data_IF_086960605825
#
_entry.id   IF_086960605825
#
_cell.length_a   1.000
_cell.length_b   1.000
_cell.length_c   1.000
_cell.angle_alpha   90.00
_cell.angle_beta   90.00
_cell.angle_gamma   90.00
#
_symmetry.space_group_name_H-M   'P 1'
#
loop_
_entity.id
_entity.type
_entity.pdbx_description
1 polymer ?
#
# COMPACT_ATOMS: atom_id res chain seq x y z
N UNK A 1 23.93 -32.73 34.18
CA UNK A 1 22.73 -32.27 33.40
C UNK A 1 22.34 -30.80 34.40
N UNK A 2 22.11 -30.46 35.74
CA UNK A 2 21.59 -29.32 35.90
C UNK A 2 22.57 -28.36 35.27
N UNK A 3 23.51 -28.22 35.66
CA UNK A 3 25.04 -27.55 35.71
C UNK A 3 25.05 -27.14 34.17
N UNK A 4 25.07 -28.00 33.20
CA UNK A 4 24.55 -27.60 31.89
C UNK A 4 23.73 -26.63 31.00
N UNK A 5 22.76 -27.35 31.77
CA UNK A 5 21.32 -26.13 31.85
C UNK A 5 21.66 -24.66 32.49
N UNK A 6 21.84 -24.86 33.32
CA UNK A 6 22.33 -22.96 34.10
C UNK A 6 23.32 -22.98 32.95
N UNK A 7 24.56 -23.29 32.44
CA UNK A 7 25.58 -22.45 31.37
C UNK A 7 24.74 -22.14 30.31
N UNK A 8 23.92 -22.81 30.25
CA UNK A 8 23.08 -22.82 28.34
C UNK A 8 22.22 -21.30 28.59
N UNK A 9 21.67 -21.13 30.09
CA UNK A 9 20.48 -20.48 30.10
C UNK A 9 21.61 -18.83 29.95
N UNK A 10 22.94 -18.90 30.87
CA UNK A 10 23.82 -18.25 30.43
C UNK A 10 24.22 -17.71 29.57
N UNK A 11 24.80 -18.32 28.70
CA UNK A 11 24.99 -18.30 26.89
C UNK A 11 24.04 -17.40 26.30
N UNK A 12 22.87 -17.92 27.00
CA UNK A 12 21.34 -17.34 25.76
C UNK A 12 21.34 -15.90 26.23
N UNK A 13 21.53 -15.31 27.52
CA UNK A 13 21.49 -14.11 28.46
C UNK A 13 22.54 -13.87 27.34
N UNK A 14 23.45 -14.00 27.41
CA UNK A 14 25.10 -13.55 26.65
C UNK A 14 24.61 -13.39 25.17
N UNK A 15 23.16 -13.80 24.08
CA UNK A 15 23.43 -13.66 22.95
C UNK A 15 24.26 -15.05 22.16
N UNK A 16 24.95 -15.52 23.12
CA UNK A 16 25.72 -17.21 22.54
C UNK A 16 24.48 -17.62 22.05
N UNK A 17 23.97 -18.01 20.96
CA UNK A 17 22.98 -18.98 20.52
C UNK A 17 23.35 -20.22 20.18
N UNK A 18 24.79 -20.34 19.99
CA UNK A 18 25.35 -21.58 19.49
C UNK A 18 25.69 -22.36 20.81
N UNK A 19 26.45 -21.84 21.44
CA UNK A 19 26.99 -22.12 22.61
C UNK A 19 26.01 -22.17 23.95
N UNK A 20 24.69 -22.04 23.67
CA UNK A 20 23.60 -21.53 24.57
C UNK A 20 22.80 -23.67 24.00
N UNK A 21 22.64 -23.18 22.39
CA UNK A 21 22.53 -25.13 21.87
C UNK A 21 23.22 -26.15 22.33
N UNK A 22 24.13 -25.86 22.30
CA UNK A 22 25.61 -27.15 22.54
C UNK A 22 25.24 -27.22 23.99
N UNK A 23 25.52 -26.68 25.28
CA UNK A 23 24.78 -26.85 26.41
C UNK A 23 23.85 -27.22 26.60
N UNK A 24 22.37 -26.65 26.15
CA UNK A 24 21.63 -27.42 26.23
C UNK A 24 21.31 -28.96 26.00
N UNK A 25 21.56 -29.65 24.17
CA UNK A 25 21.89 -30.33 23.84
C UNK A 25 22.35 -31.40 24.33
N UNK A 26 24.14 -31.13 25.24
CA UNK A 26 24.22 -31.75 26.06
C UNK A 26 24.06 -32.04 27.91
N UNK A 27 22.75 -31.06 28.01
CA UNK A 27 22.05 -31.75 29.31
C UNK A 27 21.01 -32.43 28.93
N UNK A 28 20.55 -32.21 27.51
CA UNK A 28 19.70 -33.46 26.83
C UNK A 28 20.60 -34.54 26.85
N UNK A 29 21.71 -34.91 26.67
CA UNK A 29 21.95 -36.46 26.32
C UNK A 29 22.27 -37.22 27.32
N UNK A 30 22.26 -36.72 28.69
CA UNK A 30 22.60 -37.34 30.29
C UNK A 30 21.69 -38.59 30.43
N UNK A 31 21.95 -39.41 31.06
CA UNK A 31 20.88 -40.40 31.10
C UNK A 31 19.94 -40.06 31.89
N UNK A 32 18.33 -40.68 31.83
CA UNK A 32 17.39 -40.33 33.03
C UNK A 32 16.86 -39.30 33.03
N UNK A 33 16.74 -38.02 32.04
CA UNK A 33 16.57 -37.05 32.49
C UNK A 33 14.76 -37.24 32.61
N UNK A 34 14.58 -36.32 33.65
CA UNK A 34 12.86 -36.21 33.85
C UNK A 34 12.30 -35.62 32.85
N UNK A 35 11.16 -36.21 32.00
CA UNK A 35 10.10 -35.59 31.50
C UNK A 35 9.91 -34.42 30.96
N UNK A 36 9.87 -33.41 32.39
CA UNK A 36 9.68 -32.63 32.59
C UNK A 36 10.72 -31.40 31.89
N UNK A 37 11.52 -32.21 32.88
CA UNK A 37 13.52 -31.28 32.01
C UNK A 37 13.59 -31.54 30.68
N UNK A 38 13.27 -32.49 30.28
CA UNK A 38 13.23 -32.70 28.51
C UNK A 38 12.41 -31.82 27.86
N UNK A 39 11.42 -31.91 27.89
CA UNK A 39 10.44 -30.97 27.61
C UNK A 39 10.98 -29.22 27.46
N UNK A 40 11.33 -29.01 28.98
CA UNK A 40 12.18 -27.28 28.59
C UNK A 40 13.39 -27.14 28.35
N UNK A 41 14.11 -28.16 27.93
CA UNK A 41 15.23 -28.31 27.39
C UNK A 41 15.08 -28.29 25.62
N UNK A 42 14.70 -29.32 25.16
CA UNK A 42 14.00 -28.73 24.08
C UNK A 42 13.41 -27.66 23.51
N UNK A 43 12.12 -27.23 24.31
CA UNK A 43 11.73 -26.04 24.19
C UNK A 43 13.14 -24.62 23.91
N UNK A 44 13.73 -24.59 24.66
CA UNK A 44 15.27 -23.97 24.76
C UNK A 44 16.24 -23.57 23.48
N UNK A 45 16.21 -25.86 23.14
CA UNK A 45 16.98 -25.57 21.99
C UNK A 45 16.14 -25.04 20.92
N UNK A 46 15.09 -25.28 20.69
CA UNK A 46 14.00 -24.93 19.34
C UNK A 46 14.34 -23.17 19.77
N UNK A 47 14.68 -22.94 20.58
CA UNK A 47 14.53 -21.19 20.98
C UNK A 47 15.90 -20.94 20.03
N UNK A 48 16.86 -21.23 20.77
CA UNK A 48 18.32 -21.33 20.12
C UNK A 48 18.33 -21.29 18.55
N UNK A 49 17.81 -22.34 18.08
CA UNK A 49 17.88 -22.72 16.41
C UNK A 49 17.14 -21.77 15.68
N UNK A 50 15.67 -21.17 16.52
CA UNK A 50 14.97 -19.75 15.77
C UNK A 50 16.01 -18.86 15.65
N UNK A 51 17.13 -18.51 16.86
CA UNK A 51 17.94 -17.55 16.51
C UNK A 51 19.06 -17.60 15.80
N UNK A 52 19.23 -18.61 15.45
CA UNK A 52 20.16 -19.25 14.55
C UNK A 52 19.70 -19.24 12.97
N UNK A 53 18.50 -18.97 13.15
CA UNK A 53 17.67 -19.38 11.56
C UNK A 53 17.61 -20.58 11.09
N UNK A 54 17.62 -21.77 11.60
CA UNK A 54 17.64 -23.19 11.82
C UNK A 54 15.97 -23.45 11.95
N UNK A 55 15.31 -23.70 11.17
CA UNK A 55 14.18 -23.38 11.22
C UNK A 55 13.50 -24.64 10.74
N UNK A 56 13.98 -25.81 10.15
CA UNK A 56 14.09 -27.03 10.24
C UNK A 56 14.50 -27.75 11.18
N UNK A 57 15.54 -27.72 12.22
CA UNK A 57 15.83 -27.98 13.62
C UNK A 57 14.82 -27.54 14.38
N UNK A 58 14.08 -26.40 13.98
CA UNK A 58 13.29 -25.56 15.11
C UNK A 58 11.81 -26.66 15.40
N UNK A 59 11.35 -26.77 14.39
CA UNK A 59 10.83 -27.97 13.93
C UNK A 59 10.80 -29.02 14.35
N UNK A 60 11.66 -29.39 14.04
CA UNK A 60 11.94 -31.20 14.69
C UNK A 60 12.16 -31.06 16.22
N UNK A 61 12.34 -30.26 16.54
CA UNK A 61 12.72 -29.91 18.54
C UNK A 61 11.26 -29.61 19.08
N UNK A 62 10.45 -28.93 18.21
CA UNK A 62 9.35 -28.51 19.13
C UNK A 62 8.43 -29.90 19.12
N UNK A 63 8.71 -30.69 17.50
CA UNK A 63 7.84 -31.66 17.52
C UNK A 63 8.04 -32.75 18.73
N UNK A 64 9.47 -33.10 18.73
CA UNK A 64 10.31 -33.86 19.62
C UNK A 64 10.00 -33.78 20.81
N UNK A 65 9.21 -32.28 21.34
CA UNK A 65 8.81 -32.01 22.63
C UNK A 65 7.65 -32.21 23.00
N UNK A 66 6.91 -32.02 21.85
CA UNK A 66 5.03 -31.84 21.85
C UNK A 66 5.02 -33.73 22.51
N UNK A 67 5.71 -33.93 21.41
CA UNK A 67 5.65 -36.30 21.78
C UNK A 67 5.91 -36.02 23.09
N UNK A 68 6.65 -35.90 24.07
CA UNK A 68 6.32 -36.10 25.54
C UNK A 68 5.10 -36.31 26.17
N UNK A 69 5.25 -37.09 27.39
CA UNK A 69 4.09 -37.47 27.92
C UNK A 69 4.08 -36.07 29.35
N UNK A 70 2.64 -35.81 29.31
CA UNK A 70 2.36 -34.62 30.77
C UNK A 70 3.24 -33.05 30.34
N UNK A 71 3.25 -32.88 29.17
CA UNK A 71 4.49 -31.62 28.73
C UNK A 71 3.31 -30.34 29.26
N UNK A 72 3.74 -29.90 30.73
CA UNK A 72 3.26 -28.22 30.96
C UNK A 72 2.56 -27.43 30.09
N UNK A 73 1.59 -27.24 30.07
CA UNK A 73 0.77 -25.95 29.32
C UNK A 73 1.55 -24.35 29.11
N UNK A 74 2.33 -24.28 30.18
CA UNK A 74 3.18 -23.20 29.45
C UNK A 74 4.16 -23.44 28.88
N UNK A 75 4.41 -24.78 28.52
CA UNK A 75 5.81 -25.27 27.80
C UNK A 75 5.27 -25.55 26.39
N UNK A 76 4.19 -26.11 26.56
CA UNK A 76 3.05 -26.07 25.26
C UNK A 76 2.83 -25.15 24.64
N UNK A 77 1.90 -24.16 25.25
CA UNK A 77 2.17 -22.75 24.60
C UNK A 77 3.94 -21.84 24.19
N UNK A 78 4.91 -22.15 25.16
CA UNK A 78 5.94 -21.47 23.78
C UNK A 78 6.64 -22.68 22.85
N UNK A 79 6.34 -23.64 23.13
CA UNK A 79 6.60 -24.79 21.50
C UNK A 79 5.72 -24.54 20.23
N UNK A 80 4.06 -24.23 20.39
CA UNK A 80 3.59 -23.74 19.75
C UNK A 80 3.94 -22.58 19.04
N UNK A 81 4.05 -21.38 19.56
CA UNK A 81 4.79 -20.41 19.44
C UNK A 81 5.61 -19.89 18.97
N UNK A 82 7.39 -20.82 18.84
CA UNK A 82 8.28 -21.18 18.44
C UNK A 82 8.33 -21.59 17.17
N UNK A 83 7.34 -23.09 17.10
CA UNK A 83 6.74 -23.77 15.63
C UNK A 83 6.12 -23.04 14.90
N UNK A 84 4.68 -21.94 15.20
CA UNK A 84 4.77 -21.30 14.35
C UNK A 84 5.43 -20.37 13.85
N UNK A 85 6.48 -19.86 14.80
CA UNK A 85 7.70 -18.63 13.99
C UNK A 85 8.20 -19.61 13.19
N UNK A 86 8.98 -20.81 13.19
CA UNK A 86 9.95 -21.06 12.09
C UNK A 86 8.96 -21.15 10.98
N UNK A 87 7.31 -21.86 10.70
CA UNK A 87 6.32 -22.40 9.99
C UNK A 87 5.80 -21.42 8.91
N UNK A 88 6.35 -19.90 9.34
CA UNK A 88 6.39 -18.52 8.83
C UNK A 88 7.23 -18.11 8.12
N UNK A 89 8.32 -18.27 8.76
CA UNK A 89 9.92 -18.16 7.80
C UNK A 89 9.86 -19.22 6.84
N UNK A 90 9.17 -20.37 6.82
CA UNK A 90 9.20 -21.58 5.79
C UNK A 90 8.00 -21.07 5.16
N UNK A 91 7.45 -20.36 4.86
CA UNK A 91 6.13 -19.68 4.64
C UNK A 91 5.12 -20.64 4.64
N UNK A 92 4.72 -21.53 4.92
CA UNK A 92 3.94 -22.10 5.47
C UNK A 92 2.87 -21.84 6.49
N UNK A 93 2.18 -21.09 5.92
CA UNK A 93 0.88 -19.97 6.43
C UNK A 93 0.23 -20.70 7.61
N UNK A 94 -0.40 -21.76 7.09
CA UNK A 94 -1.45 -22.90 7.04
C UNK A 94 -1.37 -23.64 8.86
N UNK A 95 0.11 -24.44 8.58
CA UNK A 95 0.28 -24.76 9.91
C UNK A 95 0.57 -23.64 10.82
N UNK A 96 1.14 -22.62 10.66
CA UNK A 96 1.48 -21.27 11.31
C UNK A 96 0.22 -20.61 12.08
N UNK A 97 -0.62 -20.48 11.61
CA UNK A 97 -1.98 -19.96 11.79
C UNK A 97 -2.51 -20.73 12.87
N UNK A 98 -2.43 -22.39 12.65
CA UNK A 98 -2.95 -23.43 12.99
C UNK A 98 -2.51 -23.04 14.73
N UNK A 99 -0.82 -23.25 14.87
CA UNK A 99 -0.50 -23.50 15.96
C UNK A 99 -0.48 -21.89 16.95
N UNK A 100 -1.09 -20.65 15.95
CA UNK A 100 -0.61 -19.41 16.39
C UNK A 100 -2.51 -19.30 17.25
N UNK A 101 -3.56 -19.79 16.84
CA UNK A 101 -4.63 -19.99 17.25
C UNK A 101 -4.73 -21.23 18.81
N UNK A 102 -4.08 -22.36 18.61
CA UNK A 102 -3.77 -22.85 19.59
C UNK A 102 -3.10 -22.35 20.86
N UNK A 103 -2.10 -21.24 20.37
CA UNK A 103 -1.46 -20.27 21.62
C UNK A 103 -2.64 -19.27 21.87
N UNK A 104 -3.53 -18.80 21.25
CA UNK A 104 -4.09 -17.87 21.88
C UNK A 104 -5.35 -18.64 22.92
N UNK A 105 -5.57 -20.03 22.29
CA UNK A 105 -6.84 -20.45 23.60
C UNK A 105 -5.99 -21.00 24.32
N UNK A 106 -5.01 -21.15 24.82
CA UNK A 106 -4.06 -21.42 26.12
C UNK A 106 -3.87 -20.36 26.64
N UNK A 107 -3.55 -19.36 26.09
CA UNK A 107 -3.54 -17.60 26.57
C UNK A 107 -3.43 -16.60 25.82
N UNK A 108 -5.05 -16.40 26.11
CA UNK A 108 -5.55 -15.16 25.38
C UNK A 108 -4.88 -13.29 25.56
N UNK A 109 -3.98 -13.75 26.57
CA UNK A 109 -3.37 -12.71 26.92
C UNK A 109 -2.19 -12.23 25.82
N UNK A 110 -1.86 -13.22 24.97
CA UNK A 110 -0.32 -13.06 24.55
C UNK A 110 -0.66 -12.18 23.06
N UNK A 111 0.15 -11.10 23.66
CA UNK A 111 0.04 -9.72 22.28
C UNK A 111 1.06 -9.94 21.36
N UNK A 112 2.33 -11.33 21.68
CA UNK A 112 3.32 -11.58 20.48
C UNK A 112 2.09 -12.43 19.54
N UNK A 113 1.68 -13.27 20.24
CA UNK A 113 0.96 -14.24 19.22
C UNK A 113 -0.56 -13.61 18.53
N UNK A 114 -1.05 -12.31 19.32
CA UNK A 114 -2.02 -11.84 18.47
C UNK A 114 -1.27 -11.27 17.21
N UNK A 115 -0.33 -11.05 17.05
CA UNK A 115 0.65 -9.98 16.48
C UNK A 115 0.85 -10.73 15.27
N UNK A 116 1.29 -11.78 15.53
CA UNK A 116 1.85 -13.01 14.46
C UNK A 116 0.51 -13.41 13.63
N UNK A 117 -1.02 -13.50 14.33
CA UNK A 117 -1.61 -14.18 13.61
C UNK A 117 -2.34 -12.77 12.80
N UNK A 118 -2.34 -11.79 13.15
CA UNK A 118 -2.20 -10.83 11.76
C UNK A 118 -1.85 -10.71 11.12
N UNK A 119 0.04 -10.59 10.86
CA UNK A 119 0.40 -10.88 9.97
C UNK A 119 0.65 -11.72 9.13
N UNK A 120 -0.21 -12.88 9.92
CA UNK A 120 -0.40 -14.60 8.80
C UNK A 120 -1.75 -13.96 7.96
N UNK A 121 -2.66 -13.58 8.37
CA UNK A 121 -3.53 -13.09 8.08
C UNK A 121 -3.51 -11.99 6.43
N UNK A 122 -2.37 -11.31 7.05
CA UNK A 122 -1.91 -10.34 6.04
C UNK A 122 -1.36 -10.94 4.83
N UNK A 123 -0.77 -11.42 5.39
CA UNK A 123 0.66 -12.48 4.24
C UNK A 123 -0.72 -13.25 3.15
N UNK A 124 -1.34 -14.08 4.09
CA UNK A 124 -2.37 -15.06 3.17
C UNK A 124 -3.41 -14.23 2.18
N UNK A 125 -3.76 -13.09 3.15
CA UNK A 125 -4.38 -12.20 1.91
C UNK A 125 -3.74 -11.66 0.75
N UNK A 126 -2.48 -11.34 0.66
CA UNK A 126 -1.69 -10.62 -0.28
C UNK A 126 -1.28 -11.80 -0.90
N UNK A 127 -1.63 -13.29 -0.96
CA UNK A 127 -1.33 -14.63 -1.66
C UNK A 127 -2.42 -14.48 -2.43
N UNK A 128 -3.73 -14.58 -1.66
CA UNK A 128 -5.00 -14.60 -1.84
C UNK A 128 -5.64 -13.46 -3.00
N UNK A 129 -5.42 -12.56 -2.91
CA UNK A 129 -5.52 -11.07 -3.67
C UNK A 129 -5.44 -11.14 -5.22
N UNK A 130 -4.14 -11.79 -5.81
CA UNK A 130 -3.25 -12.21 -6.73
C UNK A 130 -3.01 -10.47 -7.75
N UNK A 131 -2.62 -10.20 -6.22
CA UNK A 131 -1.85 -8.37 -6.58
C UNK A 131 0.03 -8.67 -6.48
N UNK A 132 0.15 -9.32 -5.92
CA UNK A 132 1.34 -10.09 -6.12
C UNK A 132 1.69 -10.86 -7.78
N UNK A 133 0.76 -11.34 -8.05
CA UNK A 133 1.33 -11.78 -9.49
C UNK A 133 0.97 -10.97 -10.79
N UNK A 134 -0.02 -9.72 -10.37
CA UNK A 134 -0.48 -8.81 -11.45
C UNK A 134 1.11 -7.59 -11.13
N UNK A 135 1.20 -7.25 -9.96
CA UNK A 135 2.84 -6.27 -9.75
C UNK A 135 4.08 -6.81 -10.46
N UNK A 136 4.42 -8.31 -10.28
CA UNK A 136 5.41 -9.20 -10.77
C UNK A 136 4.96 -9.10 -12.50
N UNK A 137 3.86 -9.11 -13.00
CA UNK A 137 3.60 -9.04 -14.58
C UNK A 137 4.05 -7.67 -14.78
N UNK A 138 3.42 -6.35 -14.39
CA UNK A 138 3.83 -5.10 -14.87
C UNK A 138 5.25 -4.80 -14.48
N UNK A 139 6.31 -5.50 -13.86
CA UNK A 139 7.24 -5.34 -13.53
C UNK A 139 8.74 -6.01 -14.25
N UNK A 140 8.12 -7.07 -15.17
CA UNK A 140 8.75 -7.77 -16.23
C UNK A 140 8.29 -7.03 -17.95
N UNK A 141 7.04 -7.04 -17.86
CA UNK A 141 6.20 -6.19 -19.02
C UNK A 141 5.17 -5.91 -18.74
N UNK A 142 4.81 -4.24 -19.09
CA UNK A 142 3.83 -3.40 -18.55
C UNK A 142 2.59 -4.22 -19.70
N UNK A 143 1.76 -4.20 -19.17
CA UNK A 143 0.43 -4.94 -19.71
C UNK A 143 -0.72 -4.44 -19.19
N UNK A 144 -1.96 -4.21 -19.91
CA UNK A 144 -2.72 -3.29 -20.21
C UNK A 144 -4.21 -4.38 -19.17
N UNK A 145 -4.11 -5.57 -19.14
CA UNK A 145 -4.65 -6.73 -18.67
C UNK A 145 -4.07 -6.86 -16.65
N UNK A 146 -2.81 -6.90 -16.34
CA UNK A 146 -3.08 -6.91 -15.33
C UNK A 146 -3.12 -5.20 -14.41
N UNK A 147 -3.23 -4.48 -15.57
CA UNK A 147 -4.04 -3.12 -14.75
C UNK A 147 -5.26 -2.73 -14.73
N UNK A 148 -5.97 -3.50 -15.60
CA UNK A 148 -8.01 -3.74 -15.73
C UNK A 148 -7.86 -4.87 -14.60
N UNK A 149 -7.44 -5.58 -14.20
CA UNK A 149 -7.24 -6.16 -12.65
C UNK A 149 -7.15 -5.33 -12.19
N UNK A 150 -6.11 -4.57 -11.46
CA UNK A 150 -6.25 -3.70 -10.61
C UNK A 150 -7.49 -2.99 -10.32
N UNK A 151 -7.19 -1.95 -11.40
CA UNK A 151 -8.50 -1.08 -11.99
C UNK A 151 -10.29 -1.53 -11.36
N UNK A 152 -10.56 -2.40 -12.21
CA UNK A 152 -12.09 -3.09 -11.79
C UNK A 152 -11.74 -4.42 -10.64
N UNK A 153 -11.20 -4.23 -9.43
CA UNK A 153 -11.31 -4.64 -8.30
C UNK A 153 -12.55 -4.35 -7.41
N UNK A 154 -12.83 -5.02 -7.22
CA UNK A 154 -14.46 -5.10 -6.37
C UNK A 154 -14.07 -4.66 -4.80
N UNK A 155 -13.01 -5.26 -3.87
CA UNK A 155 -12.42 -4.39 -2.78
C UNK A 155 -11.73 -3.91 -2.85
N UNK A 156 -11.76 -2.40 -2.41
CA UNK A 156 -10.76 -1.56 -2.58
C UNK A 156 -9.61 -1.64 -1.39
N UNK A 157 -9.75 -2.66 -0.52
CA UNK A 157 -8.98 -2.69 0.40
C UNK A 157 -7.28 -3.58 -0.56
N UNK A 158 -7.94 -3.98 -1.43
CA UNK A 158 -6.49 -4.26 -2.65
C UNK A 158 -5.76 -3.29 -2.40
N UNK A 159 -6.00 -1.98 -2.30
CA UNK A 159 -5.07 -0.79 -2.64
C UNK A 159 -3.67 -1.03 -1.15
N UNK A 160 -4.50 -1.62 -0.56
CA UNK A 160 -3.37 -1.93 1.00
C UNK A 160 -2.69 -2.79 0.47
N UNK A 161 -2.91 -3.61 -0.22
CA UNK A 161 -1.63 -4.89 -0.42
C UNK A 161 -0.83 -4.43 -1.90
N UNK A 162 -1.35 -3.87 -2.47
CA UNK A 162 -0.60 -2.78 -3.81
C UNK A 162 0.23 -1.78 -2.82
N UNK A 163 -0.10 -1.16 -1.91
CA UNK A 163 0.85 -0.20 -0.74
C UNK A 163 1.92 -1.23 -0.67
N UNK A 164 1.57 -2.45 -0.05
CA UNK A 164 2.29 -3.09 1.05
C UNK A 164 3.79 -3.70 -0.07
N UNK A 165 3.10 -4.27 -1.12
CA UNK A 165 4.65 -4.43 -1.98
C UNK A 165 5.15 -3.71 -3.12
N UNK A 166 4.69 -2.54 -2.72
CA UNK A 166 5.44 -0.78 -3.21
C UNK A 166 4.78 -0.60 -4.88
N UNK A 167 3.86 -1.32 -5.02
CA UNK A 167 3.06 -1.47 -6.60
C UNK A 167 2.70 -0.13 -6.91
N UNK A 168 2.74 1.18 -5.52
CA UNK A 168 2.49 2.89 -6.16
C UNK A 168 3.22 3.14 -6.95
N UNK A 169 4.61 2.41 -6.88
CA UNK A 169 6.19 2.84 -7.21
C UNK A 169 6.36 2.42 -9.03
N UNK A 170 5.43 1.10 -9.27
CA UNK A 170 5.50 0.14 -10.40
C UNK A 170 4.54 1.34 -10.86
N UNK A 171 3.46 1.35 -10.60
CA UNK A 171 2.48 1.91 -11.74
C UNK A 171 2.69 3.33 -11.96
N UNK A 172 3.49 4.18 -10.97
CA UNK A 172 4.21 5.31 -11.65
C UNK A 172 4.93 4.99 -12.87
N UNK A 173 5.97 4.24 -12.92
CA UNK A 173 6.87 3.68 -13.58
C UNK A 173 6.00 3.49 -14.73
N UNK A 174 5.38 2.64 -14.50
CA UNK A 174 4.12 2.36 -16.13
C UNK A 174 3.59 3.38 -16.96
N UNK A 175 3.83 5.13 -15.73
CA UNK A 175 2.83 6.03 -16.80
C UNK A 175 4.18 6.85 -17.10
N UNK A 176 5.72 7.27 -16.85
CA UNK A 176 6.54 7.99 -17.56
C UNK A 176 7.47 7.24 -18.01
N UNK A 177 7.61 5.53 -18.06
CA UNK A 177 8.63 4.86 -19.06
C UNK A 177 8.15 4.26 -20.15
N UNK A 178 6.85 3.76 -19.95
CA UNK A 178 6.07 3.30 -21.06
C UNK A 178 5.94 3.84 -22.25
N UNK A 179 6.14 3.84 -23.78
CA UNK A 179 5.81 4.16 -24.85
C UNK A 179 4.31 3.99 -25.52
N UNK A 180 4.06 3.02 -24.58
CA UNK A 180 2.11 3.05 -24.79
C UNK A 180 1.52 3.89 -24.08
N UNK A 181 0.78 4.84 -24.24
CA UNK A 181 -0.23 5.61 -23.66
C UNK A 181 -1.24 5.29 -22.80
N UNK A 182 -1.24 4.14 -23.32
CA UNK A 182 -3.01 3.26 -23.05
C UNK A 182 -2.21 2.90 -21.58
N UNK A 183 -1.19 2.40 -21.47
CA UNK A 183 -0.56 1.41 -20.14
C UNK A 183 -0.93 2.55 -19.21
N UNK A 184 0.03 3.82 -19.71
CA UNK A 184 0.09 4.83 -18.91
C UNK A 184 -0.92 5.11 -18.02
N UNK A 185 -2.10 5.47 -19.01
CA UNK A 185 -3.45 5.90 -18.71
C UNK A 185 -3.89 5.02 -17.89
N UNK A 186 -4.31 3.74 -17.79
CA UNK A 186 -4.41 2.63 -17.11
C UNK A 186 -4.37 2.88 -15.50
N UNK A 187 -2.63 3.00 -15.94
CA UNK A 187 -1.62 3.05 -14.41
C UNK A 187 -2.31 4.42 -13.34
N UNK A 188 -2.66 5.78 -14.48
CA UNK A 188 -3.15 6.77 -13.68
C UNK A 188 -4.16 6.44 -12.91
N UNK A 189 -5.15 5.52 -13.83
CA UNK A 189 -6.40 5.32 -13.42
C UNK A 189 -6.74 4.62 -12.22
N UNK A 190 -5.62 3.40 -11.83
CA UNK A 190 -5.31 2.60 -10.39
C UNK A 190 -4.54 3.48 -9.73
N UNK A 191 -3.77 4.33 -9.73
CA UNK A 191 -3.23 5.38 -8.90
C UNK A 191 -4.24 6.53 -8.49
N UNK A 192 -5.20 7.05 -8.77
CA UNK A 192 -6.47 7.49 -8.42
C UNK A 192 -7.25 6.96 -7.88
N UNK A 193 -7.78 5.77 -8.46
CA UNK A 193 -8.61 5.16 -7.48
C UNK A 193 -7.77 4.91 -5.78
N UNK A 194 -6.68 4.70 -6.34
CA UNK A 194 -6.30 4.26 -4.47
C UNK A 194 -5.76 5.85 -3.68
N UNK A 195 -6.18 6.69 -4.22
CA UNK A 195 -6.50 7.97 -4.04
C UNK A 195 -7.67 8.51 -3.09
N UNK A 196 -8.37 8.07 -3.90
CA UNK A 196 -9.75 7.96 -3.65
C UNK A 196 -10.49 7.23 -2.97
N UNK A 197 -10.42 6.38 -2.92
CA UNK A 197 -10.44 4.68 -1.87
C UNK A 197 -10.30 4.87 -1.06
N UNK A 198 -11.59 4.55 0.22
CA UNK A 198 -10.84 4.82 1.68
C UNK A 198 -11.24 3.47 1.79
N UNK A 199 -10.38 2.48 2.69
CA UNK A 199 -10.68 1.24 3.23
C UNK A 199 -10.90 1.24 4.86
N UNK A 200 -11.33 1.43 5.83
CA UNK A 200 -11.28 1.42 7.14
C UNK A 200 -10.69 2.10 7.52
N UNK A 201 -10.55 3.44 7.10
CA UNK A 201 -9.74 4.54 7.40
C UNK A 201 -8.47 5.05 7.07
N UNK A 202 -8.36 3.62 6.33
CA UNK A 202 -6.57 3.52 5.44
C UNK A 202 -6.99 4.13 4.04
N UNK A 203 -5.80 5.32 4.07
CA UNK A 203 -5.79 5.81 2.47
C UNK A 203 -4.60 5.23 1.67
N UNK A 204 -4.78 5.57 0.56
CA UNK A 204 -3.33 5.05 0.22
C UNK A 204 -2.67 6.61 -0.55
N UNK A 205 -3.62 7.51 -0.84
CA UNK A 205 -3.01 8.69 -1.42
C UNK A 205 -1.63 8.94 -0.92
N UNK A 206 -1.45 9.06 0.23
CA UNK A 206 -0.01 9.37 1.15
C UNK A 206 0.86 8.57 0.09
N UNK A 207 0.81 7.21 -0.16
CA UNK A 207 1.94 6.78 -0.17
C UNK A 207 1.68 7.35 -1.84
N UNK A 208 0.59 7.01 -2.74
CA UNK A 208 0.79 7.48 -4.05
C UNK A 208 1.41 9.04 -4.18
N UNK A 209 1.00 10.39 -3.49
CA UNK A 209 1.80 11.04 -3.33
C UNK A 209 2.89 10.91 -3.28
N UNK A 210 3.86 10.44 -2.23
CA UNK A 210 5.44 9.85 -1.68
C UNK A 210 5.87 9.17 -3.45
N UNK A 211 5.42 8.31 -4.08
CA UNK A 211 5.81 7.91 -5.01
C UNK A 211 5.78 8.80 -6.38
N UNK A 212 5.09 9.41 -6.71
CA UNK A 212 4.74 10.12 -7.97
C UNK A 212 5.69 11.63 -7.88
N UNK A 213 6.46 12.11 -9.12
CA UNK A 213 6.97 12.92 -9.14
C UNK A 213 6.21 14.16 -9.68
N UNK A 214 5.55 15.10 -9.00
CA UNK A 214 4.80 15.50 -9.39
C UNK A 214 5.08 17.05 -10.28
N UNK A 215 6.46 16.76 -10.77
CA UNK A 215 7.13 18.03 -11.90
C UNK A 215 7.13 16.91 -12.97
N UNK A 216 7.01 16.02 -12.96
CA UNK A 216 6.90 14.77 -14.01
C UNK A 216 5.56 14.97 -14.73
N UNK A 217 4.89 14.56 -13.30
CA UNK A 217 3.05 14.24 -13.86
C UNK A 217 2.32 15.46 -14.12
N UNK A 218 2.95 17.05 -13.70
CA UNK A 218 2.23 17.88 -14.68
C UNK A 218 2.78 18.30 -16.24
N UNK A 219 3.63 17.78 -16.09
CA UNK A 219 4.22 18.26 -17.62
C UNK A 219 3.42 17.48 -18.59
N UNK A 220 2.56 16.64 -18.31
CA UNK A 220 1.71 15.80 -19.17
C UNK A 220 0.57 16.54 -19.77
N UNK A 221 0.04 17.91 -18.90
CA UNK A 221 -0.89 18.36 -18.82
C UNK A 221 -0.40 20.12 -19.08
N UNK A 222 -0.34 20.39 -20.15
CA UNK A 222 0.74 21.96 -20.53
C UNK A 222 -0.38 22.87 -20.88
N UNK A 223 0.29 24.10 -20.43
CA UNK A 223 -0.86 25.21 -21.10
C UNK A 223 -0.37 24.89 -22.42
N UNK A 224 -1.84 25.68 -23.55
CA UNK A 224 -1.87 26.02 -24.43
C UNK A 224 -0.79 26.91 -25.27
N UNK A 225 -0.09 26.30 -25.77
CA UNK A 225 1.34 27.05 -26.51
C UNK A 225 0.73 28.02 -27.72
N UNK A 226 0.96 29.32 -27.68
CA UNK A 226 0.70 30.16 -28.29
C UNK A 226 1.19 30.35 -29.65
N UNK A 227 1.03 28.90 -30.69
CA UNK A 227 1.32 29.51 -32.17
C UNK A 227 0.59 28.40 -32.75
N UNK A 228 -0.01 29.04 -34.07
CA UNK A 228 -0.31 28.82 -35.24
C UNK A 228 -0.69 27.30 -35.70
N UNK A 229 -1.58 26.34 -35.74
CA UNK A 229 -2.05 25.93 -37.17
C UNK A 229 -3.69 25.38 -36.45
N UNK A 230 -4.16 25.90 -37.98
CA UNK A 230 -5.58 25.60 -38.41
C UNK A 230 -5.30 23.56 -38.01
N UNK A 231 -6.31 23.08 -37.43
CA UNK A 231 -6.92 21.18 -37.48
C UNK A 231 -8.12 21.65 -36.92
N UNK A 232 -9.04 21.72 -37.45
CA UNK A 232 -10.46 20.68 -37.41
C UNK A 232 -10.47 19.55 -37.03
N UNK A 233 -10.26 19.00 -36.01
CA UNK A 233 -9.70 17.95 -35.52
C UNK A 233 -11.20 17.27 -34.83
N UNK A 234 -12.34 17.31 -35.41
CA UNK A 234 -13.66 17.26 -35.30
C UNK A 234 -13.80 15.86 -35.29
N UNK A 235 -13.48 15.06 -34.21
CA UNK A 235 -13.15 13.31 -34.32
C UNK A 235 -12.18 13.06 -33.48
N UNK A 236 -11.15 13.25 -33.25
CA UNK A 236 -10.02 12.69 -32.50
C UNK A 236 -11.13 11.72 -30.78
N UNK A 237 -10.84 10.22 -30.90
CA UNK A 237 -11.55 9.74 -30.59
C UNK A 237 -11.01 9.81 -28.80
N UNK A 238 -11.92 9.64 -28.13
CA UNK A 238 -11.60 9.68 -26.35
C UNK A 238 -10.39 9.31 -25.88
N UNK A 239 -10.03 7.63 -26.70
CA UNK A 239 -8.81 7.75 -26.13
C UNK A 239 -7.63 7.98 -26.25
N UNK A 240 -7.57 9.17 -27.36
CA UNK A 240 -6.05 9.99 -27.49
C UNK A 240 -5.67 10.51 -26.86
N UNK A 241 -6.39 10.70 -25.56
CA UNK A 241 -6.18 11.87 -24.51
C UNK A 241 -6.52 11.42 -23.21
N UNK A 242 -6.26 10.04 -23.00
CA UNK A 242 -6.98 9.48 -22.02
C UNK A 242 -5.72 9.40 -20.87
N UNK A 243 -4.29 9.64 -21.42
CA UNK A 243 -3.62 9.85 -20.45
C UNK A 243 -3.63 10.69 -19.63
N UNK A 244 -3.81 11.96 -20.39
CA UNK A 244 -4.11 13.75 -19.85
C UNK A 244 -5.48 13.56 -18.87
N UNK A 245 -6.14 12.92 -19.72
CA UNK A 245 -7.79 12.77 -18.17
C UNK A 245 -6.93 11.85 -17.38
N UNK A 246 -6.09 11.12 -17.06
CA UNK A 246 -6.17 10.34 -16.26
C UNK A 246 -5.17 11.51 -15.26
N UNK A 247 -4.05 11.83 -15.65
CA UNK A 247 -3.11 12.72 -15.41
C UNK A 247 -4.37 13.76 -14.16
N UNK A 248 -5.38 14.80 -14.96
CA UNK A 248 -6.27 15.56 -14.57
C UNK A 248 -6.78 14.72 -13.16
N UNK A 249 -7.35 13.73 -13.13
CA UNK A 249 -7.90 12.87 -12.18
C UNK A 249 -7.39 12.78 -10.82
N UNK A 250 -5.89 12.53 -11.05
CA UNK A 250 -4.75 12.06 -10.06
C UNK A 250 -4.51 13.65 -9.55
N UNK A 251 -4.24 14.83 -10.59
CA UNK A 251 -4.33 16.04 -9.72
C UNK A 251 -5.15 16.06 -8.97
N UNK A 252 -6.40 15.91 -9.21
CA UNK A 252 -7.92 16.17 -8.21
C UNK A 252 -7.50 15.42 -7.46
N UNK A 253 -7.54 14.38 -7.48
CA UNK A 253 -7.70 13.25 -5.77
C UNK A 253 -6.64 13.40 -4.79
N UNK A 254 -5.17 13.89 -5.21
CA UNK A 254 -3.97 14.39 -4.71
C UNK A 254 -4.53 15.62 -3.75
N UNK A 255 -4.57 16.88 -4.71
CA UNK A 255 -5.15 18.18 -4.23
C UNK A 255 -6.88 17.65 -3.10
N UNK A 256 -7.30 16.92 -3.08
CA UNK A 256 -8.48 16.67 -2.24
C UNK A 256 -8.15 15.77 -0.87
N UNK A 257 -6.94 15.09 -1.41
CA UNK A 257 -6.26 14.40 0.18
C UNK A 257 -5.50 15.48 1.03
N UNK A 258 -4.67 16.33 -0.24
CA UNK A 258 -3.69 17.37 0.42
C UNK A 258 -4.60 18.78 1.34
N UNK A 259 -5.89 19.44 0.83
CA UNK A 259 -6.66 19.83 1.40
C UNK A 259 -7.37 19.35 2.98
N UNK A 260 -7.80 17.69 2.67
CA UNK A 260 -8.16 16.90 3.83
C UNK A 260 -7.61 17.32 5.08
N UNK A 261 -6.11 17.27 5.09
CA UNK A 261 -5.25 17.13 6.36
C UNK A 261 -5.13 18.32 7.13
N UNK A 262 -4.86 18.12 8.54
CA UNK A 262 -4.93 19.21 9.28
C UNK A 262 -3.63 20.56 8.78
N UNK A 263 -4.20 21.35 8.99
CA UNK A 263 -3.69 22.36 8.06
C UNK A 263 -2.04 23.34 9.38
N UNK A 264 -1.24 22.37 8.96
CA UNK A 264 0.38 22.95 8.79
C UNK A 264 0.55 23.64 7.69
N UNK A 265 0.41 24.95 8.41
CA UNK A 265 0.85 26.60 7.44
C UNK A 265 2.38 26.38 7.11
N UNK A 266 2.77 25.25 6.31
CA UNK A 266 4.22 25.23 6.48
C UNK A 266 4.30 25.45 4.40
N UNK A 267 5.16 26.17 3.92
CA UNK A 267 5.22 26.02 2.35
C UNK A 267 5.90 24.72 1.52
N UNK A 268 5.81 23.68 2.69
CA UNK A 268 5.86 22.93 2.27
C UNK A 268 4.76 22.03 1.81
N UNK A 269 3.43 21.95 2.02
CA UNK A 269 2.01 21.47 1.78
C UNK A 269 1.31 22.88 0.88
N UNK A 270 1.87 23.58 0.74
CA UNK A 270 0.98 24.96 -0.43
C UNK A 270 1.79 24.83 -1.87
N UNK A 271 2.93 24.46 -1.83
CA UNK A 271 3.85 24.27 -3.31
C UNK A 271 3.38 23.11 -4.17
N UNK A 272 3.26 22.00 -3.39
CA UNK A 272 2.59 20.80 -3.99
C UNK A 272 0.86 20.74 -4.41
N UNK A 273 0.31 21.13 -3.74
CA UNK A 273 -1.08 21.45 -3.73
C UNK A 273 -1.14 22.89 -5.46
N UNK A 274 -0.73 23.76 -5.01
CA UNK A 274 -0.96 24.54 -5.88
C UNK A 274 -0.34 24.17 -7.48
N UNK A 275 0.66 23.57 -7.78
CA UNK A 275 1.23 22.83 -8.64
C UNK A 275 0.09 21.91 -9.59
N UNK A 276 -0.67 20.99 -8.82
CA UNK A 276 -1.63 19.96 -8.80
C UNK A 276 -2.49 20.67 -9.27
N UNK A 277 -3.13 21.57 -9.02
CA UNK A 277 -4.25 22.47 -8.97
C UNK A 277 -4.00 23.36 -10.17
N UNK A 278 -2.75 23.78 -10.41
CA UNK A 278 -2.07 24.64 -11.97
C UNK A 278 -2.37 23.58 -12.84
N UNK A 279 -2.54 22.26 -12.72
CA UNK A 279 -2.05 21.39 -14.04
C UNK A 279 -3.68 20.90 -14.02
N UNK A 280 -4.99 20.90 -13.05
CA UNK A 280 -6.20 20.72 -13.56
C UNK A 280 -7.03 21.95 -14.32
N UNK A 281 -6.40 23.32 -13.50
CA UNK A 281 -6.70 24.50 -14.42
C UNK A 281 -5.97 24.30 -16.00
N UNK A 282 -4.95 24.09 -16.20
CA UNK A 282 -4.27 23.68 -17.49
C UNK A 282 -4.93 22.75 -18.53
N UNK A 283 -6.07 21.91 -18.06
CA UNK A 283 -6.82 21.02 -18.79
C UNK A 283 -8.21 21.95 -18.81
N UNK A 284 -8.78 22.94 -18.03
CA UNK A 284 -9.55 23.85 -18.43
C UNK A 284 -9.01 24.95 -19.62
N UNK A 285 -7.67 25.38 -19.23
CA UNK A 285 -7.18 26.01 -20.32
C UNK A 285 -7.03 25.49 -22.10
N UNK A 286 -7.34 23.96 -21.80
CA UNK A 286 -7.21 23.14 -22.73
C UNK A 286 -8.45 23.68 -23.89
N UNK A 287 -8.43 23.30 -25.69
CA UNK A 287 -9.25 23.35 -26.16
C UNK A 287 -9.48 22.44 -26.64
N UNK A 288 -9.53 21.10 -25.91
CA UNK A 288 -9.71 19.51 -25.88
C UNK A 288 -10.80 19.59 -25.14
N UNK A 289 -12.06 19.21 -25.51
CA UNK A 289 -13.39 18.87 -24.78
C UNK A 289 -13.04 17.79 -23.67
N UNK A 290 -12.38 16.76 -23.97
CA UNK A 290 -12.37 15.73 -22.83
C UNK A 290 -11.71 16.22 -21.74
N UNK A 291 -10.65 17.34 -21.90
CA UNK A 291 -9.39 17.70 -20.95
C UNK A 291 -10.46 19.09 -20.06
N UNK A 292 -11.35 19.75 -20.84
CA UNK A 292 -12.42 20.48 -20.05
C UNK A 292 -13.35 19.73 -18.70
N UNK A 293 -13.89 18.67 -19.34
CA UNK A 293 -14.63 17.55 -19.24
C UNK A 293 -14.39 17.50 -17.20
N UNK A 294 -12.93 16.69 -17.64
CA UNK A 294 -12.19 16.07 -17.05
C UNK A 294 -12.10 17.35 -15.73
N UNK A 295 -11.08 18.49 -15.77
CA UNK A 295 -11.02 19.40 -14.92
C UNK A 295 -12.24 19.93 -14.39
N UNK A 296 -13.56 19.72 -15.18
CA UNK A 296 -14.54 20.35 -14.36
C UNK A 296 -15.62 19.39 -13.26
N UNK A 297 -15.28 18.22 -13.60
CA UNK A 297 -15.80 17.72 -12.91
C UNK A 297 -14.80 17.27 -11.71
N UNK A 298 -13.62 17.11 -11.76
CA UNK A 298 -12.70 17.36 -10.70
C UNK A 298 -12.61 18.68 -9.79
N UNK A 299 -12.94 19.61 -10.44
CA UNK A 299 -12.90 20.87 -9.44
C UNK A 299 -14.53 20.83 -8.85
N UNK A 300 -15.61 20.12 -9.09
CA UNK A 300 -17.09 20.02 -8.74
C UNK A 300 -16.97 18.33 -7.50
N UNK A 301 -15.97 18.16 -7.53
CA UNK A 301 -15.95 16.77 -6.65
C UNK A 301 -15.31 17.44 -5.27
N UNK A 302 -13.97 18.14 -5.67
CA UNK A 302 -13.28 18.80 -4.54
C UNK A 302 -13.85 20.15 -4.28
N UNK A 303 -14.57 20.87 -4.66
CA UNK A 303 -15.35 22.25 -4.61
C UNK A 303 -16.67 21.48 -3.28
N UNK A 304 -17.42 20.38 -3.62
CA UNK A 304 -18.87 19.88 -2.99
C UNK A 304 -18.10 19.92 -0.96
N UNK A 305 -16.60 18.91 -1.25
CA UNK A 305 -16.09 18.08 -0.20
C UNK A 305 -15.41 19.29 0.78
N UNK A 306 -14.50 20.22 0.03
CA UNK A 306 -13.82 21.12 0.65
C UNK A 306 -13.66 22.48 0.39
N UNK A 307 -14.66 23.22 -0.14
CA UNK A 307 -15.22 24.66 -0.12
C UNK A 307 -14.20 25.37 0.31
N UNK A 308 -14.59 25.63 1.36
CA UNK A 308 -13.66 26.72 2.08
C UNK A 308 -12.39 26.65 1.96
N UNK A 309 -11.71 25.29 1.87
CA UNK A 309 -10.12 25.23 1.67
C UNK A 309 -9.50 25.54 0.46
N UNK A 310 -10.24 25.10 -0.52
CA UNK A 310 -9.94 25.16 -2.06
C UNK A 310 -9.94 26.78 -2.77
N UNK A 311 -11.60 27.44 -1.93
CA UNK A 311 -11.83 28.82 -3.20
C UNK A 311 -10.27 29.88 -2.94
N UNK A 312 -9.40 29.91 -1.63
CA UNK A 312 -8.66 31.15 -1.88
C UNK A 312 -7.53 30.42 -2.41
N UNK A 313 -7.30 29.20 -3.23
CA UNK A 313 -6.28 28.70 -3.97
C UNK A 313 -6.58 28.94 -5.03
N UNK A 314 -8.00 28.68 -5.64
CA UNK A 314 -8.91 28.39 -6.94
C UNK A 314 -8.86 30.38 -7.36
N UNK A 315 -9.09 31.31 -6.28
CA UNK A 315 -9.10 32.74 -6.34
C UNK A 315 -7.90 33.10 -7.06
N UNK A 316 -6.89 32.99 -6.10
CA UNK A 316 -5.49 33.08 -6.84
C UNK A 316 -4.98 32.31 -7.64
N UNK A 317 -5.33 31.60 -8.18
CA UNK A 317 -5.02 30.64 -9.97
C UNK A 317 -6.22 31.34 -10.70
N UNK A 318 -6.54 32.30 -10.53
CA UNK A 318 -7.64 32.67 -11.51
C UNK A 318 -9.11 32.34 -12.13
N UNK A 319 -9.49 31.59 -11.17
CA UNK A 319 -10.53 30.18 -11.63
C UNK A 319 -11.62 31.31 -12.30
N UNK A 320 -11.98 32.77 -12.01
CA UNK A 320 -12.99 33.28 -12.54
C UNK A 320 -12.78 34.05 -13.80
N UNK A 321 -11.63 34.78 -13.66
CA UNK A 321 -10.92 35.45 -15.15
C UNK A 321 -10.94 33.94 -16.02
N UNK A 322 -10.28 32.74 -15.83
CA UNK A 322 -10.29 32.08 -16.71
C UNK A 322 -12.09 31.46 -17.48
N UNK A 323 -12.49 31.20 -16.58
CA UNK A 323 -14.00 30.44 -16.72
C UNK A 323 -14.83 31.84 -17.26
N UNK A 324 -14.46 32.92 -17.52
CA UNK A 324 -15.21 33.92 -18.22
C UNK A 324 -14.41 34.13 -19.78
N UNK A 325 -13.07 34.14 -19.81
CA UNK A 325 -12.13 34.11 -20.97
C UNK A 325 -12.51 33.19 -21.97
N UNK A 326 -12.91 32.08 -21.67
CA UNK A 326 -13.25 30.72 -22.34
C UNK A 326 -14.83 30.30 -22.33
N UNK A 327 -15.28 31.37 -22.09
CA UNK A 327 -16.84 31.40 -22.44
C UNK A 327 -17.87 30.69 -23.67
N UNK A 328 -17.21 31.62 -24.58
CA UNK A 328 -17.06 30.74 -25.65
C UNK A 328 -16.90 29.44 -26.85
N UNK A 329 -15.65 29.25 -26.16
CA UNK A 329 -15.38 28.01 -26.33
C UNK A 329 -16.07 26.50 -25.97
N UNK A 330 -16.59 26.77 -24.62
CA UNK A 330 -17.06 25.87 -24.34
C UNK A 330 -18.59 25.42 -25.15
N UNK A 331 -18.44 24.07 -25.41
CA UNK A 331 -19.36 23.62 -25.95
C UNK A 331 -20.41 22.75 -25.07
N UNK A 332 -21.99 22.75 -25.70
CA UNK A 332 -22.92 22.05 -24.72
C UNK A 332 -23.27 21.21 -23.55
N UNK A 333 -21.94 20.59 -23.87
CA UNK A 333 -21.36 19.20 -22.62
C UNK A 333 -20.72 19.66 -21.47
N UNK A 334 -20.39 20.62 -21.57
CA UNK A 334 -19.65 21.62 -20.80
C UNK A 334 -19.91 22.74 -19.98
N UNK A 335 -20.59 23.55 -20.59
CA UNK A 335 -21.57 24.38 -20.04
C UNK A 335 -22.48 23.99 -18.97
N UNK A 336 -22.57 23.35 -18.59
CA UNK A 336 -23.72 23.28 -17.23
C UNK A 336 -22.86 22.49 -16.09
N UNK A 337 -21.58 22.11 -16.26
CA UNK A 337 -20.51 22.24 -15.33
C UNK A 337 -19.97 23.30 -15.25
N UNK A 338 -20.00 24.56 -16.21
CA UNK A 338 -19.19 25.47 -15.91
C UNK A 338 -19.99 26.22 -15.06
N UNK A 339 -21.53 26.59 -15.06
CA UNK A 339 -22.68 27.35 -14.60
C UNK A 339 -22.45 26.36 -12.92
N UNK A 340 -22.23 25.21 -12.85
CA UNK A 340 -22.20 24.94 -11.60
C UNK A 340 -20.96 25.05 -10.84
N UNK A 341 -19.68 24.95 -11.40
CA UNK A 341 -18.36 25.00 -10.75
C UNK A 341 -18.72 26.52 -10.47
N UNK A 342 -19.01 27.54 -11.43
CA UNK A 342 -19.31 29.22 -10.87
C UNK A 342 -19.92 29.16 -9.86
N UNK A 343 -21.59 28.95 -9.59
CA UNK A 343 -22.11 28.74 -9.09
C UNK A 343 -21.46 28.24 -7.84
N UNK A 344 -21.11 27.08 -7.20
CA UNK A 344 -20.10 26.76 -6.07
C UNK A 344 -18.87 27.51 -5.33
N UNK A 345 -18.14 28.59 -6.44
CA UNK A 345 -17.12 28.77 -6.02
C UNK A 345 -17.34 30.56 -5.57
N UNK A 346 -18.86 30.81 -6.28
CA UNK A 346 -19.52 32.26 -5.69
C UNK A 346 -20.12 32.13 -4.39
N UNK A 347 -20.31 31.07 -4.09
CA UNK A 347 -21.08 30.63 -2.72
C UNK A 347 -20.46 30.40 -1.43
#
# INVERSE_FOLDING_TARGET
MEQKKEDGKAFFTQGKWADALASYQAALAYPNVPVDMQSLLLSNIAMCQLKLRDFAGTLSSCDQAMSLPNVAASVMEKLLFRRAQAYMELDQLTPSARDIKAVLQLNPGNKPAALLLRQLQERARADASGVGKALKSLRDTPSLDALRFLEHASDTSIYRDVVAQHGESVLWKCVYACEDRSVGAAALRVLHKMSTASSGGYSSAAAVLAAVDLTILTTFVQPPQVALVNGNDDGADSSVFALEVGVIGLCGALVGYLAAQPTETSDRTLAPRRLLLDAVLNGLRSDRVPLQVAALDTLLTDLKQLHAKLRTSLDELGIFPLLLSRADVFEDRTVSRVALVFSQVLA
#
